data_IF_056549171118
#
_entry.id   IF_056549171118
#
_cell.length_a   1.000
_cell.length_b   1.000
_cell.length_c   1.000
_cell.angle_alpha   90.00
_cell.angle_beta   90.00
_cell.angle_gamma   90.00
#
_symmetry.space_group_name_H-M   'P 1'
#
loop_
_entity.id
_entity.type
_entity.pdbx_description
1 polymer ?
#
# COMPACT_ATOMS: atom_id res chain seq x y z
N UNK A 1 42.73 19.76 -20.22
CA UNK A 1 43.14 18.99 -19.21
C UNK A 1 42.31 18.79 -18.02
N UNK A 2 40.56 18.58 -18.03
CA UNK A 2 40.43 18.74 -16.16
C UNK A 2 40.71 17.03 -15.45
N UNK A 3 41.04 17.38 -14.58
CA UNK A 3 41.28 15.92 -13.54
C UNK A 3 39.72 15.81 -12.95
N UNK A 4 39.04 14.77 -13.42
CA UNK A 4 38.09 13.89 -12.72
C UNK A 4 38.21 13.87 -11.27
N UNK A 5 38.16 14.27 -10.48
CA UNK A 5 38.41 13.74 -8.97
C UNK A 5 37.29 12.86 -9.02
N UNK A 6 37.65 11.67 -8.70
CA UNK A 6 36.50 10.17 -8.69
C UNK A 6 36.10 10.51 -6.83
N UNK A 7 35.34 10.51 -6.21
CA UNK A 7 34.78 10.50 -4.82
C UNK A 7 35.57 9.40 -4.51
N UNK A 8 36.26 9.02 -3.39
CA UNK A 8 36.27 7.99 -2.94
C UNK A 8 35.32 7.12 -1.67
N UNK A 9 34.43 6.09 -1.76
CA UNK A 9 33.07 5.53 -0.98
C UNK A 9 33.65 5.45 0.51
N UNK A 10 33.02 6.09 1.45
CA UNK A 10 33.20 6.35 2.63
C UNK A 10 33.23 4.79 2.89
N UNK A 11 34.54 4.11 4.15
CA UNK A 11 33.99 2.36 4.34
C UNK A 11 32.65 2.54 5.11
N UNK A 12 32.05 1.36 5.22
CA UNK A 12 30.78 1.31 5.66
C UNK A 12 30.99 1.21 7.28
N UNK A 13 31.07 2.40 8.03
CA UNK A 13 31.30 2.00 9.73
C UNK A 13 30.13 0.60 10.31
N UNK A 14 30.67 -0.42 10.55
CA UNK A 14 29.59 -1.75 11.52
C UNK A 14 28.79 -0.68 12.47
N UNK A 15 27.06 -0.42 12.36
CA UNK A 15 26.65 -0.12 13.14
C UNK A 15 26.66 -0.89 14.44
N UNK A 16 27.54 -0.81 15.76
CA UNK A 16 27.42 -1.38 16.91
C UNK A 16 25.80 -0.96 17.62
N UNK A 17 25.19 -1.77 17.19
CA UNK A 17 23.71 -1.81 17.81
C UNK A 17 24.24 -1.40 18.97
N UNK A 18 23.65 -0.66 19.74
CA UNK A 18 23.42 0.42 21.01
C UNK A 18 22.82 -0.36 21.90
N UNK A 19 23.64 -1.37 23.14
CA UNK A 19 22.32 -2.47 23.61
C UNK A 19 21.68 -1.73 24.60
N UNK A 20 21.16 -0.21 24.44
CA UNK A 20 20.14 0.71 25.11
C UNK A 20 19.01 0.84 24.91
N UNK A 21 17.86 -0.39 25.72
CA UNK A 21 16.86 -0.43 25.75
C UNK A 21 15.80 -1.47 24.89
N UNK A 22 16.13 -2.51 25.28
CA UNK A 22 14.94 -3.16 24.66
C UNK A 22 13.86 -2.39 25.00
N UNK A 23 13.25 -1.76 24.28
CA UNK A 23 12.03 -1.55 24.66
C UNK A 23 10.91 -3.34 24.14
N UNK A 24 10.82 -3.07 25.33
CA UNK A 24 9.56 -4.66 24.97
C UNK A 24 8.20 -3.96 24.19
N UNK A 25 8.14 -4.94 22.79
CA UNK A 25 6.85 -4.67 21.84
C UNK A 25 5.49 -4.61 23.24
N UNK A 26 4.88 -3.33 22.96
CA UNK A 26 3.65 -3.39 23.61
C UNK A 26 2.62 -4.10 23.12
N UNK A 27 2.73 -5.37 23.98
CA UNK A 27 1.86 -6.60 23.41
C UNK A 27 0.54 -6.36 23.93
N UNK A 28 0.13 -5.81 25.17
CA UNK A 28 -1.35 -5.52 25.37
C UNK A 28 -1.93 -4.48 24.75
N UNK A 29 -1.46 -3.62 23.63
CA UNK A 29 -2.26 -2.58 22.73
C UNK A 29 -2.55 -4.08 21.84
N UNK A 30 -1.34 -4.65 21.32
CA UNK A 30 -1.89 -5.47 20.09
C UNK A 30 -2.43 -6.16 19.51
N UNK A 31 -2.75 -7.67 21.18
CA UNK A 31 -3.72 -7.97 21.53
C UNK A 31 -4.87 -7.58 21.69
N UNK A 32 -4.87 -5.83 22.07
CA UNK A 32 -6.16 -5.32 22.11
C UNK A 32 -6.93 -4.97 20.65
N UNK A 33 -6.03 -4.66 19.95
CA UNK A 33 -6.22 -4.40 18.43
C UNK A 33 -6.97 -5.74 17.68
N UNK A 34 -5.93 -6.77 17.64
CA UNK A 34 -6.43 -8.10 17.26
C UNK A 34 -8.40 -8.19 17.99
N UNK A 35 -8.22 -8.36 19.29
CA UNK A 35 -9.51 -8.25 19.62
C UNK A 35 -11.08 -7.46 19.35
N UNK A 36 -10.66 -6.50 18.54
CA UNK A 36 -11.90 -5.76 17.79
C UNK A 36 -11.99 -6.30 16.68
N UNK A 37 -12.62 -6.84 16.44
CA UNK A 37 -13.43 -7.25 15.28
C UNK A 37 -14.03 -6.13 14.28
N UNK A 38 -13.38 -5.73 13.07
CA UNK A 38 -13.77 -4.28 12.01
C UNK A 38 -13.64 -4.90 10.79
N UNK A 39 -14.94 -5.68 10.67
CA UNK A 39 -14.45 -5.93 9.04
C UNK A 39 -15.27 -4.90 8.28
N UNK A 40 -14.86 -4.89 7.07
CA UNK A 40 -15.17 -3.79 5.72
C UNK A 40 -16.97 -3.28 5.64
N UNK A 41 -16.72 -2.27 5.98
CA UNK A 41 -18.16 -1.30 6.60
C UNK A 41 -18.50 -1.52 7.63
N UNK A 42 -18.35 -1.82 8.93
CA UNK A 42 -18.64 -2.21 10.43
C UNK A 42 -17.33 -1.84 10.97
N UNK A 43 -16.42 -0.88 10.64
CA UNK A 43 -15.06 -0.38 11.87
C UNK A 43 -15.66 0.47 12.86
N UNK A 44 -16.96 0.78 13.14
CA UNK A 44 -17.09 1.69 14.24
C UNK A 44 -16.67 1.53 15.59
N UNK A 45 -16.04 -0.12 15.84
CA UNK A 45 -15.60 -0.39 17.15
C UNK A 45 -14.16 -0.05 17.14
N UNK A 46 -13.70 -0.09 16.12
CA UNK A 46 -12.37 0.14 15.72
C UNK A 46 -11.88 1.99 16.23
N UNK A 47 -13.06 2.66 15.20
CA UNK A 47 -12.66 4.22 15.24
C UNK A 47 -12.44 4.59 16.86
N UNK A 48 -14.19 3.79 17.42
CA UNK A 48 -14.01 4.22 18.78
C UNK A 48 -12.90 4.27 19.29
N UNK A 49 -12.31 3.39 19.43
CA UNK A 49 -11.39 2.33 19.99
C UNK A 49 -9.96 3.32 20.03
N UNK A 50 -9.68 3.83 18.29
CA UNK A 50 -8.35 4.55 18.35
C UNK A 50 -8.67 6.10 18.70
N UNK A 51 -9.68 6.47 18.57
CA UNK A 51 -10.31 8.03 19.17
C UNK A 51 -10.60 8.06 20.80
N UNK A 52 -10.42 7.19 21.03
CA UNK A 52 -9.76 6.91 22.93
C UNK A 52 -8.76 6.87 23.16
N UNK A 53 -8.17 6.54 22.54
CA UNK A 53 -6.81 5.55 22.83
C UNK A 53 -5.81 6.51 22.03
N UNK A 54 -5.50 7.20 21.14
CA UNK A 54 -5.15 8.66 20.84
C UNK A 54 -5.41 9.97 21.55
N UNK A 55 -6.22 10.22 22.32
CA UNK A 55 -6.63 11.00 23.25
C UNK A 55 -5.71 10.76 24.67
N UNK A 56 -4.94 9.26 25.03
CA UNK A 56 -4.20 9.09 26.04
C UNK A 56 -3.40 9.25 25.28
N UNK A 57 -2.61 9.80 24.33
CA UNK A 57 -1.25 9.75 24.09
C UNK A 57 -0.60 11.00 24.36
N UNK A 58 0.71 10.96 24.10
CA UNK A 58 1.58 12.50 24.76
C UNK A 58 1.72 13.55 23.99
N UNK A 59 1.29 14.77 23.94
CA UNK A 59 1.54 15.83 22.77
C UNK A 59 0.33 16.22 22.65
N UNK A 60 0.51 17.38 21.68
CA UNK A 60 -0.79 18.06 20.64
C UNK A 60 -1.09 17.14 19.64
N UNK A 61 -1.89 16.93 20.17
CA UNK A 61 -2.44 15.93 19.05
C UNK A 61 -3.38 16.37 18.41
N UNK A 62 -4.56 16.17 17.21
CA UNK A 62 -5.66 16.54 16.39
C UNK A 62 -6.21 15.29 16.04
N UNK A 63 -7.43 15.37 16.11
CA UNK A 63 -8.17 14.09 15.24
C UNK A 63 -9.04 14.45 14.59
N UNK A 64 -9.90 14.34 13.31
CA UNK A 64 -10.93 14.24 12.49
C UNK A 64 -10.95 13.24 11.79
N UNK A 65 -12.19 13.48 11.57
CA UNK A 65 -13.20 11.92 11.16
C UNK A 65 -13.74 12.87 9.50
N UNK A 66 -13.50 12.24 8.67
CA UNK A 66 -14.46 12.84 7.46
C UNK A 66 -15.60 11.91 7.12
N UNK A 67 -16.53 12.19 6.26
CA UNK A 67 -17.91 11.84 6.25
C UNK A 67 -17.86 10.00 5.62
N UNK A 68 -16.77 10.02 5.07
CA UNK A 68 -16.31 8.21 4.65
C UNK A 68 -16.38 7.60 6.27
N UNK A 69 -15.81 7.98 7.24
CA UNK A 69 -15.40 7.67 8.58
C UNK A 69 -13.84 7.55 8.36
N UNK A 70 -13.13 8.10 7.67
CA UNK A 70 -11.82 8.03 7.32
C UNK A 70 -11.05 8.33 8.94
N UNK A 71 -10.30 8.50 9.59
CA UNK A 71 -9.53 9.14 10.69
C UNK A 71 -8.28 9.95 10.61
N UNK A 72 -8.20 11.52 10.65
CA UNK A 72 -6.51 11.77 10.24
C UNK A 72 -6.64 12.10 11.69
N UNK A 73 -4.89 11.89 11.71
CA UNK A 73 -4.52 12.33 13.02
C UNK A 73 -2.83 13.47 12.44
N UNK A 74 -3.37 14.47 13.66
CA UNK A 74 -1.71 15.49 13.50
C UNK A 74 -1.54 15.51 14.24
N UNK A 75 -0.03 15.07 14.72
CA UNK A 75 0.11 15.32 16.14
C UNK A 75 1.95 16.40 15.78
N UNK A 76 1.40 17.68 17.08
CA UNK A 76 2.62 18.71 16.63
C UNK A 76 2.74 19.38 15.73
N UNK A 77 3.25 20.53 15.99
CA UNK A 77 3.23 21.37 14.87
C UNK A 77 4.91 21.68 13.89
N UNK A 78 4.89 21.30 12.30
CA UNK A 78 5.68 21.55 11.73
C UNK A 78 5.24 22.71 10.13
N UNK A 79 6.07 22.38 9.50
CA UNK A 79 6.27 23.23 8.28
C UNK A 79 5.87 21.78 7.22
N UNK A 80 6.41 21.06 7.65
CA UNK A 80 6.20 19.15 6.76
C UNK A 80 5.98 18.23 7.84
N UNK A 81 5.51 17.55 7.19
CA UNK A 81 5.22 16.23 8.04
C UNK A 81 5.29 14.75 7.60
N UNK A 82 6.24 14.04 8.30
CA UNK A 82 6.30 12.30 8.08
C UNK A 82 4.60 12.16 7.59
N UNK A 83 4.61 10.86 7.42
CA UNK A 83 2.88 10.69 7.09
C UNK A 83 2.81 8.95 6.53
N UNK A 84 2.30 8.09 8.10
CA UNK A 84 1.74 6.97 7.63
C UNK A 84 0.52 6.91 7.82
N UNK A 85 -0.18 5.56 6.93
CA UNK A 85 -1.10 5.76 6.63
C UNK A 85 -1.12 3.81 6.67
N UNK A 86 -2.40 3.79 7.43
CA UNK A 86 -3.03 2.39 7.50
C UNK A 86 -4.50 1.70 7.52
N UNK A 87 -4.97 1.16 7.32
CA UNK A 87 -6.46 0.42 6.91
C UNK A 87 -6.98 -0.18 8.24
N UNK A 88 -8.21 -0.01 8.41
CA UNK A 88 -8.62 -0.19 9.85
C UNK A 88 -9.80 -1.30 9.71
N UNK A 89 -10.11 -1.80 8.65
CA UNK A 89 -11.10 -3.25 8.33
C UNK A 89 -10.19 -4.32 8.17
N UNK A 90 -11.06 -5.49 8.33
CA UNK A 90 -10.52 -6.60 8.30
C UNK A 90 -11.53 -7.14 7.05
N UNK A 91 -10.94 -8.81 6.15
CA UNK A 91 -11.75 -9.19 5.33
C UNK A 91 -12.84 -10.30 6.53
N UNK A 92 -13.69 -9.84 5.89
CA UNK A 92 -15.19 -10.16 6.72
C UNK A 92 -15.27 -11.85 6.75
N UNK A 93 -14.82 -12.87 8.03
CA UNK A 93 -15.08 -14.20 8.18
C UNK A 93 -16.31 -14.33 8.72
N UNK A 94 -17.41 -15.66 8.02
CA UNK A 94 -18.53 -15.49 8.39
C UNK A 94 -18.74 -16.00 9.74
N UNK A 95 -18.21 -16.35 10.59
CA UNK A 95 -17.89 -16.66 12.08
C UNK A 95 -17.03 -16.56 12.85
N UNK A 96 -16.18 -15.26 12.64
CA UNK A 96 -15.93 -14.44 13.96
C UNK A 96 -16.38 -14.56 15.47
N UNK A 97 -15.94 -15.43 17.07
CA UNK A 97 -16.38 -15.79 17.64
C UNK A 97 -16.38 -14.70 18.61
N UNK A 98 -17.59 -15.07 20.04
CA UNK A 98 -17.84 -14.29 20.89
C UNK A 98 -16.44 -13.87 21.46
N UNK A 99 -15.76 -15.37 21.97
CA UNK A 99 -14.73 -16.06 22.36
C UNK A 99 -13.57 -15.90 21.88
N UNK A 100 -13.12 -15.34 21.01
CA UNK A 100 -11.95 -14.80 20.78
C UNK A 100 -11.00 -14.88 21.52
N UNK A 101 -9.95 -15.13 21.04
CA UNK A 101 -8.49 -15.16 21.79
C UNK A 101 -7.32 -14.70 20.67
N UNK A 102 -6.12 -13.54 21.20
CA UNK A 102 -4.94 -13.45 20.17
C UNK A 102 -4.19 -14.09 21.78
N UNK A 103 -3.79 -15.37 21.00
CA UNK A 103 -2.76 -16.25 21.49
C UNK A 103 -1.45 -15.38 21.79
N UNK A 104 -0.69 -15.41 22.42
CA UNK A 104 0.88 -15.19 22.36
C UNK A 104 1.35 -16.49 22.54
N UNK A 105 2.56 -16.43 21.85
CA UNK A 105 3.64 -17.55 21.96
C UNK A 105 5.10 -16.67 22.34
N UNK A 106 5.96 -17.67 22.32
CA UNK A 106 7.15 -16.88 22.36
C UNK A 106 7.40 -16.00 20.96
N UNK A 107 7.45 -16.33 19.93
CA UNK A 107 7.53 -16.19 18.53
C UNK A 107 6.60 -15.39 18.06
N UNK A 108 5.17 -15.83 17.76
CA UNK A 108 3.95 -15.79 17.08
C UNK A 108 2.55 -15.14 18.00
N UNK A 109 2.07 -14.13 17.43
CA UNK A 109 0.61 -13.90 17.84
C UNK A 109 -0.52 -14.99 17.02
N UNK A 110 -1.00 -15.62 17.74
CA UNK A 110 -2.47 -15.96 16.28
C UNK A 110 -4.06 -15.99 17.09
N UNK A 111 -5.01 -15.76 15.99
CA UNK A 111 -6.10 -16.07 16.84
C UNK A 111 -6.79 -17.77 17.07
N UNK A 112 -7.48 -17.82 18.26
CA UNK A 112 -8.05 -18.99 18.87
C UNK A 112 -9.23 -18.60 19.45
N UNK A 113 -10.58 -19.54 18.91
CA UNK A 113 -11.51 -20.01 19.51
C UNK A 113 -11.37 -21.16 20.69
N UNK A 114 -11.48 -20.16 22.09
CA UNK A 114 -11.69 -21.91 22.99
C UNK A 114 -12.50 -22.77 22.72
N UNK A 115 -14.42 -22.19 22.31
CA UNK A 115 -15.50 -22.66 22.84
C UNK A 115 -16.09 -23.26 21.50
N UNK A 116 -14.85 -22.92 20.30
CA UNK A 116 -14.87 -23.90 18.80
C UNK A 116 -13.74 -24.76 18.40
N UNK A 117 -12.83 -24.28 19.12
CA UNK A 117 -11.18 -25.29 19.69
C UNK A 117 -10.94 -25.37 18.11
N UNK A 118 -10.84 -23.75 17.74
CA UNK A 118 -10.42 -23.46 16.34
C UNK A 118 -9.25 -22.59 15.88
N UNK A 119 -8.58 -22.23 15.19
CA UNK A 119 -7.67 -21.19 14.70
C UNK A 119 -9.10 -20.34 13.85
N UNK A 120 -8.90 -19.20 13.94
CA UNK A 120 -9.68 -17.77 13.58
C UNK A 120 -8.41 -16.54 13.63
N UNK A 121 -9.00 -16.22 12.29
CA UNK A 121 -8.66 -15.20 11.48
C UNK A 121 -8.53 -14.06 13.00
N UNK A 122 -6.78 -13.58 12.76
CA UNK A 122 -6.20 -12.54 13.50
C UNK A 122 -6.75 -11.05 13.04
N UNK A 123 -6.94 -10.59 12.13
CA UNK A 123 -7.13 -9.50 11.66
C UNK A 123 -5.67 -8.80 11.64
N UNK A 124 -4.40 -9.05 11.45
CA UNK A 124 -3.06 -8.80 11.14
C UNK A 124 -2.99 -7.80 10.32
N UNK A 125 -3.58 -8.30 9.18
CA UNK A 125 -3.81 -7.34 8.02
C UNK A 125 -5.43 -6.87 8.19
N UNK A 126 -4.91 -5.09 8.69
CA UNK A 126 -4.00 -4.55 9.01
C UNK A 126 -3.41 -3.38 10.40
N UNK A 127 -4.24 -4.62 11.39
CA UNK A 127 -3.75 -4.13 12.98
C UNK A 127 -2.77 -3.80 12.90
N UNK A 128 -1.64 -4.75 12.19
CA UNK A 128 -0.08 -4.65 12.48
C UNK A 128 0.24 -3.16 12.30
N UNK A 129 -0.27 -2.31 11.23
CA UNK A 129 0.37 -1.38 10.39
C UNK A 129 -0.40 0.02 11.40
N UNK A 130 -1.82 -0.55 11.49
CA UNK A 130 -2.42 0.04 12.73
C UNK A 130 -1.44 0.46 14.26
N UNK A 131 -1.23 -0.88 14.70
CA UNK A 131 -0.41 -1.31 16.17
C UNK A 131 1.36 0.03 15.46
N UNK A 132 1.73 0.02 14.55
CA UNK A 132 3.25 0.72 14.08
C UNK A 132 2.82 2.47 14.51
N UNK A 133 1.67 2.48 13.64
CA UNK A 133 0.72 3.77 13.63
C UNK A 133 0.78 4.81 14.87
N UNK A 134 0.27 3.42 15.79
CA UNK A 134 -0.10 4.17 17.07
C UNK A 134 1.42 4.26 18.21
N UNK A 135 2.19 3.23 17.68
CA UNK A 135 3.47 3.17 18.59
C UNK A 135 4.72 4.69 18.04
N UNK A 136 3.85 4.97 16.96
CA UNK A 136 4.50 6.12 16.65
C UNK A 136 4.18 7.16 16.93
N UNK A 137 2.97 7.36 16.59
CA UNK A 137 2.08 8.70 17.42
C UNK A 137 2.84 8.70 18.54
N UNK A 138 2.76 7.63 19.66
CA UNK A 138 3.32 7.76 20.89
C UNK A 138 4.92 8.24 20.98
N UNK A 139 5.42 8.01 19.91
CA UNK A 139 7.31 8.17 20.70
C UNK A 139 7.75 9.80 19.59
N UNK A 140 7.08 9.89 18.95
CA UNK A 140 7.18 10.64 17.98
C UNK A 140 6.91 12.37 17.87
N UNK A 141 7.17 13.54 18.26
CA UNK A 141 6.57 14.92 18.23
C UNK A 141 6.08 15.14 17.29
N UNK A 142 5.97 15.03 15.73
CA UNK A 142 6.09 15.87 14.92
C UNK A 142 5.01 14.29 13.80
N UNK A 143 4.35 13.83 13.39
CA UNK A 143 3.66 13.01 12.74
C UNK A 143 2.64 13.43 12.18
N UNK A 144 2.15 13.08 11.16
CA UNK A 144 0.56 12.73 10.55
C UNK A 144 0.23 11.30 10.37
N UNK A 145 -1.21 10.36 10.61
CA UNK A 145 -1.48 9.16 10.16
C UNK A 145 -2.74 9.49 9.85
N UNK A 146 -3.02 8.57 8.69
CA UNK A 146 -4.65 8.48 8.35
C UNK A 146 -4.93 6.90 8.53
N UNK A 147 -5.96 6.62 9.02
CA UNK A 147 -6.62 5.58 9.30
C UNK A 147 -7.85 5.16 8.02
N UNK A 148 -7.73 4.58 7.28
CA UNK A 148 -8.59 4.22 5.86
C UNK A 148 -9.38 2.98 6.39
N UNK A 149 -10.78 3.29 6.22
CA UNK A 149 -11.62 1.70 6.26
C UNK A 149 -11.71 1.60 4.56
N UNK A 150 -12.54 0.20 5.23
CA UNK A 150 -13.12 -0.73 3.64
C UNK A 150 -11.76 -0.65 2.76
N UNK A 151 -10.55 -0.66 3.13
CA UNK A 151 -9.22 -1.26 1.92
C UNK A 151 -9.35 -2.30 1.04
N UNK A 152 -10.08 -3.45 2.41
CA UNK A 152 -10.46 -4.62 1.63
C UNK A 152 -11.74 -4.79 1.00
N UNK A 153 -12.20 -3.96 0.37
CA UNK A 153 -13.43 -4.05 -0.39
C UNK A 153 -13.01 -3.24 -1.64
N UNK A 154 -12.00 -2.68 -1.65
CA UNK A 154 -11.37 -2.23 -2.81
C UNK A 154 -10.64 -0.80 -2.49
N UNK A 155 -10.06 -0.30 -1.33
CA UNK A 155 -9.94 0.74 -0.91
C UNK A 155 -10.63 2.01 -1.24
N UNK A 156 -12.30 1.61 -1.01
CA UNK A 156 -12.87 2.58 -0.79
C UNK A 156 -12.69 3.54 0.09
N UNK A 157 -11.76 3.73 0.90
CA UNK A 157 -11.68 4.66 2.37
C UNK A 157 -10.59 5.86 1.30
N UNK A 158 -9.64 5.30 0.76
CA UNK A 158 -8.62 6.11 0.56
C UNK A 158 -8.79 6.93 -1.11
N UNK A 159 -9.96 6.23 -1.75
CA UNK A 159 -10.29 6.55 -3.00
C UNK A 159 -11.06 8.10 -2.71
N UNK A 160 -11.35 8.19 -1.26
CA UNK A 160 -12.69 9.39 -1.03
C UNK A 160 -11.41 10.64 0.26
N UNK A 161 -9.96 10.00 0.11
CA UNK A 161 -9.19 10.88 0.68
C UNK A 161 -9.16 12.03 0.52
N UNK A 162 -9.16 12.82 1.52
CA UNK A 162 -8.90 14.62 1.30
C UNK A 162 -7.91 15.18 1.54
N UNK A 163 -7.24 14.81 -0.37
CA UNK A 163 -5.88 15.25 -0.68
C UNK A 163 -5.04 16.44 0.00
N UNK A 164 -6.10 17.24 0.36
CA UNK A 164 -5.55 18.55 1.04
C UNK A 164 -4.44 18.20 2.73
N UNK A 165 -4.64 16.97 2.75
CA UNK A 165 -3.97 16.87 3.99
C UNK A 165 -2.71 16.15 4.12
N UNK A 166 -2.49 15.93 2.52
CA UNK A 166 -0.73 15.32 2.46
C UNK A 166 -0.26 16.71 1.69
N UNK A 167 -1.13 18.15 1.89
CA UNK A 167 0.02 19.10 0.61
C UNK A 167 0.83 19.70 1.46
N UNK A 168 1.57 19.05 2.82
CA UNK A 168 2.97 19.27 3.84
C UNK A 168 3.04 17.99 4.04
N UNK A 169 2.99 16.51 3.55
CA UNK A 169 3.76 15.83 3.90
C UNK A 169 5.22 15.82 2.84
N UNK A 170 6.06 15.12 3.61
CA UNK A 170 7.39 14.56 3.34
C UNK A 170 7.22 13.13 2.53
N UNK A 171 6.82 12.52 3.06
CA UNK A 171 6.49 10.93 2.27
C UNK A 171 5.61 10.23 2.98
N UNK A 172 4.86 9.34 2.29
CA UNK A 172 4.26 8.12 3.02
C UNK A 172 4.54 7.21 3.05
N UNK A 173 4.26 6.17 4.23
CA UNK A 173 4.80 5.12 4.51
C UNK A 173 3.27 3.95 4.68
N UNK A 174 3.06 3.10 4.11
CA UNK A 174 1.62 1.93 4.44
C UNK A 174 2.54 0.94 5.44
N UNK A 175 2.57 0.26 6.44
CA UNK A 175 3.03 -1.01 6.63
C UNK A 175 2.45 -1.94 6.59
N UNK A 176 1.94 -2.47 5.16
CA UNK A 176 0.42 -3.27 5.49
C UNK A 176 0.42 -3.69 3.89
N UNK A 177 2.22 -4.71 4.15
CA UNK A 177 2.31 -6.09 3.07
C UNK A 177 2.65 -7.32 4.09
N UNK A 178 1.98 -8.41 3.52
CA UNK A 178 2.48 -9.51 4.21
C UNK A 178 3.78 -10.08 4.42
N UNK A 179 4.59 -10.81 5.18
CA UNK A 179 6.29 -11.29 5.16
C UNK A 179 6.75 -10.09 6.06
N UNK A 180 8.68 -10.02 5.54
CA UNK A 180 8.94 -9.45 6.42
C UNK A 180 10.07 -8.77 6.06
N UNK A 181 10.49 -8.39 4.42
CA UNK A 181 10.97 -8.27 3.35
C UNK A 181 10.74 -7.47 1.89
N UNK A 182 9.66 -7.45 1.89
CA UNK A 182 9.24 -6.43 0.81
C UNK A 182 8.77 -5.08 0.51
N UNK A 183 9.45 -4.32 -0.06
CA UNK A 183 9.27 -2.77 -0.13
C UNK A 183 8.39 -2.41 -1.14
N UNK A 184 7.80 -2.12 -0.83
CA UNK A 184 7.08 -2.42 -2.51
C UNK A 184 7.11 -0.53 -2.82
N UNK A 185 7.74 -0.29 -4.48
CA UNK A 185 8.07 0.79 -4.57
C UNK A 185 6.84 0.62 -5.88
N UNK A 186 6.14 -0.40 -6.69
CA UNK A 186 6.11 -0.43 -7.80
C UNK A 186 4.57 -0.87 -7.97
N UNK A 187 3.65 -0.42 -7.94
CA UNK A 187 2.19 -1.60 -8.48
C UNK A 187 2.04 -1.69 -9.59
N UNK A 188 1.55 -2.68 -10.67
CA UNK A 188 1.18 -2.39 -11.85
C UNK A 188 2.39 -1.72 -12.72
N UNK A 189 1.86 -0.48 -13.51
CA UNK A 189 2.83 -0.15 -14.32
C UNK A 189 3.22 1.40 -13.48
N UNK A 190 2.76 1.47 -12.06
CA UNK A 190 3.01 3.00 -11.40
C UNK A 190 4.34 2.96 -10.70
N UNK A 191 5.20 3.70 -10.58
CA UNK A 191 6.08 3.92 -9.97
C UNK A 191 5.30 4.76 -8.21
N UNK A 192 5.63 4.49 -7.54
CA UNK A 192 5.37 4.85 -5.54
C UNK A 192 6.17 6.30 -5.14
N UNK A 193 7.53 5.98 -5.57
CA UNK A 193 8.36 6.79 -5.32
C UNK A 193 9.34 6.97 -5.90
N UNK A 194 10.43 8.05 -5.30
CA UNK A 194 11.93 8.51 -6.06
C UNK A 194 13.00 7.55 -5.64
N UNK A 195 13.75 7.42 -6.57
CA UNK A 195 15.00 6.76 -6.42
C UNK A 195 15.97 8.07 -5.12
N UNK A 196 16.19 8.79 -4.95
CA UNK A 196 16.21 9.81 -4.03
C UNK A 196 15.62 8.89 -2.75
N UNK A 197 14.69 8.91 -2.11
CA UNK A 197 13.74 8.64 -1.37
C UNK A 197 14.48 6.90 -1.02
N UNK A 198 14.42 6.23 -1.82
CA UNK A 198 15.22 5.11 -1.49
C UNK A 198 16.24 4.62 -0.97
N UNK A 199 17.29 5.66 -1.62
CA UNK A 199 18.34 5.68 -1.46
C UNK A 199 18.38 6.01 0.42
N UNK A 200 17.36 7.56 0.67
CA UNK A 200 17.51 7.82 1.63
C UNK A 200 17.09 6.75 2.70
N UNK A 201 16.24 5.97 2.50
CA UNK A 201 15.72 4.90 3.51
C UNK A 201 16.68 3.97 3.74
N UNK A 202 17.92 3.40 2.72
CA UNK A 202 18.64 2.31 3.10
C UNK A 202 17.78 1.39 3.06
N UNK A 203 17.10 0.61 2.45
CA UNK A 203 15.88 -0.54 2.51
C UNK A 203 17.43 -1.95 2.68
N UNK A 204 18.06 -2.05 2.12
CA UNK A 204 18.91 -3.26 2.22
C UNK A 204 19.46 -3.42 3.69
N UNK A 205 20.11 -2.52 4.46
CA UNK A 205 20.15 -2.14 5.52
C UNK A 205 19.40 -2.80 6.74
N UNK A 206 18.19 -2.58 6.50
CA UNK A 206 17.20 -2.95 7.18
C UNK A 206 16.53 -4.44 6.69
N UNK A 207 17.34 -5.32 5.84
CA UNK A 207 16.82 -6.83 5.41
C UNK A 207 15.16 -6.48 4.63
N UNK A 208 15.04 -5.10 3.98
CA UNK A 208 14.15 -5.12 2.76
C UNK A 208 14.09 -5.26 1.32
N UNK A 209 13.85 -5.45 0.36
CA UNK A 209 14.10 -5.50 -1.07
C UNK A 209 12.92 -4.73 -1.75
N UNK A 210 13.12 -3.53 -2.76
CA UNK A 210 12.46 -3.32 -3.79
C UNK A 210 11.48 -4.40 -4.11
N UNK A 211 10.20 -4.27 -4.28
CA UNK A 211 9.11 -5.71 -5.01
C UNK A 211 7.98 -4.44 -5.59
N UNK A 212 7.52 -5.44 -6.10
CA UNK A 212 5.99 -4.99 -6.90
C UNK A 212 4.85 -5.33 -5.78
N UNK A 213 4.03 -4.80 -5.71
CA UNK A 213 3.12 -4.96 -5.42
C UNK A 213 1.35 -5.40 -6.07
N UNK A 214 0.54 -5.30 -5.39
CA UNK A 214 -1.25 -5.58 -5.75
C UNK A 214 -1.69 -4.09 -4.97
N UNK A 215 -2.87 -4.00 -5.64
CA UNK A 215 -3.89 -2.42 -5.23
C UNK A 215 -3.52 -2.55 -3.69
N UNK A 216 -3.44 -1.07 -2.95
CA UNK A 216 -3.55 -0.70 -1.56
C UNK A 216 -3.74 0.64 -1.71
N UNK A 217 -3.79 1.50 -0.59
CA UNK A 217 -3.91 2.67 -0.01
C UNK A 217 -3.10 3.86 -0.64
N UNK A 218 -1.92 3.30 -0.70
CA UNK A 218 -0.80 4.00 -1.23
C UNK A 218 -0.73 4.80 -2.83
N UNK A 219 -0.94 3.14 -3.03
CA UNK A 219 -1.67 3.59 -4.85
C UNK A 219 -2.71 4.53 -5.23
N UNK A 220 -3.94 4.20 -4.04
CA UNK A 220 -5.12 5.25 -4.61
C UNK A 220 -4.75 6.57 -4.08
N UNK A 221 -3.28 6.98 -3.43
CA UNK A 221 -3.64 8.14 -3.08
C UNK A 221 -2.32 8.69 -4.03
N UNK A 222 -1.49 7.67 -4.43
CA UNK A 222 -0.85 8.76 -5.59
C UNK A 222 -1.82 8.74 -6.59
N UNK A 223 -2.79 8.08 -7.33
CA UNK A 223 -3.69 8.10 -8.32
C UNK A 223 -4.59 9.14 -8.11
N UNK A 224 -5.01 9.73 -6.70
CA UNK A 224 -5.60 10.43 -6.47
C UNK A 224 -4.50 12.24 -6.25
N UNK A 225 -3.22 12.05 -6.62
CA UNK A 225 -2.46 13.05 -6.81
C UNK A 225 -1.92 13.36 -5.81
N UNK A 226 -0.87 12.32 -5.18
CA UNK A 226 0.10 12.34 -4.25
C UNK A 226 1.18 13.35 -4.47
N UNK A 227 1.18 14.15 -4.69
CA UNK A 227 2.97 14.46 -5.17
C UNK A 227 4.27 14.42 -4.32
N UNK A 228 4.38 13.61 -3.38
CA UNK A 228 5.26 13.10 -2.80
C UNK A 228 5.40 11.48 -3.00
N UNK A 229 6.41 11.09 -2.38
CA UNK A 229 7.29 9.36 -2.51
C UNK A 229 6.23 8.58 -1.41
N UNK A 230 5.37 7.34 -1.55
CA UNK A 230 5.07 6.55 -0.79
C UNK A 230 5.53 5.46 -1.05
N UNK A 231 5.45 4.23 -0.01
CA UNK A 231 5.17 2.95 0.09
C UNK A 231 4.66 1.91 0.39
N UNK A 232 5.15 0.98 0.43
CA UNK A 232 4.24 -0.15 1.35
C UNK A 232 5.19 -1.00 1.74
N UNK A 233 5.14 -1.46 2.99
CA UNK A 233 6.42 -2.46 3.46
C UNK A 233 5.94 -3.53 4.02
N UNK A 234 6.17 -4.48 4.09
CA UNK A 234 5.96 -5.72 5.08
C UNK A 234 6.45 -5.76 6.54
N UNK A 235 5.15 -5.94 6.94
CA UNK A 235 4.87 -5.61 8.54
C UNK A 235 4.66 -6.79 9.39
N UNK A 236 4.89 -7.96 8.82
CA UNK A 236 5.29 -9.53 10.10
C UNK A 236 4.19 -9.78 9.72
N UNK A 237 2.88 -10.16 9.28
CA UNK A 237 1.97 -10.78 9.48
C UNK A 237 1.92 -11.85 8.17
N UNK A 238 1.16 -13.16 8.02
CA UNK A 238 1.56 -14.51 7.05
C UNK A 238 0.33 -14.69 7.64
N UNK A 239 -0.16 -15.84 6.10
CA UNK A 239 -1.92 -16.21 5.78
C UNK A 239 -2.96 -15.16 5.95
N UNK A 240 -2.51 -14.03 5.39
CA UNK A 240 -4.04 -12.85 5.21
C UNK A 240 -4.66 -13.49 4.76
N UNK A 241 -5.95 -13.31 5.31
CA UNK A 241 -7.06 -13.58 4.69
C UNK A 241 -7.75 -14.90 5.00
N UNK A 242 -6.98 -15.70 6.14
CA UNK A 242 -7.53 -17.24 6.82
C UNK A 242 -7.76 -17.10 8.08
N UNK A 243 -8.11 -18.14 8.31
CA UNK A 243 -7.98 -18.72 10.15
C UNK A 243 -6.71 -18.80 10.35
N UNK A 244 -6.04 -19.12 9.58
CA UNK A 244 -4.34 -19.28 9.92
C UNK A 244 -3.68 -18.63 10.06
N UNK A 245 -4.38 -17.32 9.82
CA UNK A 245 -3.16 -15.58 9.98
C UNK A 245 -2.68 -15.91 11.50
N UNK A 246 -1.15 -15.37 10.90
CA UNK A 246 -0.17 -15.52 12.49
C UNK A 246 -0.12 -13.45 12.20
N UNK A 247 1.12 -13.51 13.40
CA UNK A 247 1.57 -12.58 13.83
C UNK A 247 3.05 -12.48 13.89
N UNK A 248 4.08 -12.80 13.00
CA UNK A 248 5.45 -13.15 13.77
C UNK A 248 6.14 -11.85 15.00
N UNK A 249 6.58 -12.25 15.63
CA UNK A 249 6.63 -10.70 16.72
C UNK A 249 8.00 -10.02 16.36
N UNK A 250 9.09 -10.23 15.70
CA UNK A 250 10.25 -10.28 15.32
C UNK A 250 10.31 -9.49 14.46
N UNK A 251 9.62 -9.83 13.32
CA UNK A 251 9.03 -9.50 11.74
C UNK A 251 8.25 -7.28 12.20
N UNK A 252 7.61 -7.72 12.95
CA UNK A 252 6.49 -6.79 12.98
C UNK A 252 7.23 -5.33 13.49
N UNK A 253 8.45 -5.90 15.12
CA UNK A 253 9.51 -5.08 15.37
C UNK A 253 10.35 -4.51 14.91
N UNK A 254 10.92 -5.43 13.97
CA UNK A 254 11.85 -5.08 12.61
C UNK A 254 10.91 -4.02 11.90
N UNK A 255 9.70 -4.13 11.38
CA UNK A 255 9.61 -2.87 10.53
C UNK A 255 9.00 -2.01 11.35
N UNK A 256 8.31 -1.72 12.89
CA UNK A 256 8.15 -0.93 13.44
C UNK A 256 9.82 -0.27 13.53
N UNK A 257 10.64 -0.68 13.61
CA UNK A 257 11.92 -0.12 13.73
C UNK A 257 12.72 0.62 12.56
N UNK A 258 12.10 0.23 11.26
CA UNK A 258 12.33 0.74 10.45
C UNK A 258 11.70 2.02 9.82
N UNK A 259 10.44 2.00 10.15
CA UNK A 259 9.30 3.27 10.05
C UNK A 259 9.74 4.20 11.03
N UNK A 260 10.27 3.77 12.30
CA UNK A 260 10.90 5.01 13.03
C UNK A 260 11.94 5.68 12.29
N UNK A 261 12.91 4.61 12.07
CA UNK A 261 13.92 5.10 11.27
C UNK A 261 13.36 5.72 10.32
N UNK A 262 12.76 6.04 9.35
CA UNK A 262 12.45 6.26 7.72
C UNK A 262 11.77 7.60 8.75
N UNK A 263 10.67 7.99 9.78
CA UNK A 263 10.52 9.14 10.16
C UNK A 263 11.46 9.65 10.48
N UNK A 264 12.61 9.47 10.99
CA UNK A 264 13.62 10.25 12.04
C UNK A 264 15.27 10.66 11.08
N UNK A 265 15.13 9.92 10.41
CA UNK A 265 16.25 10.30 9.15
C UNK A 265 16.06 11.17 8.20
N UNK A 266 14.66 10.99 8.11
CA UNK A 266 14.14 11.44 6.26
C UNK A 266 13.25 12.92 6.43
N UNK A 267 14.04 13.52 6.68
CA UNK A 267 13.70 15.43 7.19
C UNK A 267 13.23 15.97 6.02
N UNK A 268 13.75 15.74 4.71
CA UNK A 268 13.36 16.50 3.34
C UNK A 268 12.45 15.84 2.94
N UNK A 269 11.53 17.33 2.07
CA UNK A 269 10.10 16.39 0.99
C UNK A 269 10.91 15.74 -0.11
N UNK A 270 9.80 14.85 -0.30
CA UNK A 270 10.65 13.54 -1.52
C UNK A 270 9.63 13.45 -2.36
N UNK A 271 9.42 14.60 -3.34
CA UNK A 271 8.91 14.71 -4.38
C UNK A 271 8.60 13.51 -5.37
N UNK A 272 7.56 13.51 -5.80
CA UNK A 272 7.28 12.18 -6.68
C UNK A 272 6.35 12.19 -7.27
N UNK A 273 5.67 12.23 -8.36
CA UNK A 273 4.75 12.73 -9.24
C UNK A 273 5.03 11.92 -10.33
N UNK A 274 4.17 10.62 -10.08
CA UNK A 274 4.28 9.45 -11.32
C UNK A 274 3.41 10.36 -12.78
N UNK A 275 4.35 10.57 -13.52
CA UNK A 275 4.42 11.29 -14.56
C UNK A 275 3.70 10.12 -15.65
N UNK A 276 2.57 9.51 -14.99
CA UNK A 276 1.13 8.86 -15.75
C UNK A 276 1.15 9.44 -17.29
N UNK A 277 1.53 8.81 -18.06
CA UNK A 277 1.44 9.19 -19.58
C UNK A 277 0.02 8.11 -19.73
N UNK A 278 -0.88 8.61 -19.09
CA UNK A 278 -2.12 7.58 -18.60
C UNK A 278 -3.03 6.99 -19.65
N UNK A 279 -2.55 7.64 -20.95
CA UNK A 279 -3.40 7.40 -22.11
C UNK A 279 -2.60 5.74 -22.59
N UNK A 280 -1.48 6.20 -22.93
CA UNK A 280 -0.59 5.04 -23.61
C UNK A 280 -0.72 3.64 -23.51
N UNK A 281 -0.14 3.16 -22.13
CA UNK A 281 -0.10 2.16 -21.63
C UNK A 281 -1.63 1.26 -21.22
N UNK A 282 -2.40 2.21 -20.69
CA UNK A 282 -3.78 1.58 -20.78
C UNK A 282 -4.29 1.52 -21.89
N UNK A 283 -4.30 2.26 -23.33
CA UNK A 283 -4.62 2.08 -24.43
C UNK A 283 -4.33 0.92 -24.86
N UNK A 284 -2.82 0.47 -24.88
CA UNK A 284 -1.92 -1.09 -25.51
C UNK A 284 -2.85 -2.01 -24.62
N UNK A 285 -2.69 -1.88 -23.48
CA UNK A 285 -3.15 -3.33 -22.76
C UNK A 285 -4.90 -3.36 -23.23
N UNK A 286 -5.85 -2.29 -23.04
CA UNK A 286 -7.23 -2.60 -23.98
C UNK A 286 -6.91 -3.10 -25.52
N UNK A 287 -6.29 -2.84 -25.86
CA UNK A 287 -5.93 -3.22 -27.22
C UNK A 287 -5.63 -4.56 -27.73
N UNK A 288 -4.19 -4.75 -26.64
CA UNK A 288 -4.16 -6.35 -26.91
C UNK A 288 -5.17 -7.35 -25.97
N UNK A 289 -6.06 -7.06 -24.96
CA UNK A 289 -7.18 -7.45 -24.86
C UNK A 289 -8.32 -8.10 -25.88
N UNK A 290 -8.45 -7.12 -26.51
CA UNK A 290 -9.42 -7.10 -27.53
C UNK A 290 -8.91 -7.94 -28.75
N UNK A 291 -7.37 -7.47 -29.30
CA UNK A 291 -6.87 -8.68 -30.13
C UNK A 291 -7.10 -10.01 -29.67
N UNK A 292 -7.11 -10.32 -28.27
CA UNK A 292 -7.18 -11.63 -27.56
C UNK A 292 -8.82 -11.93 -27.92
N UNK A 293 -9.81 -11.17 -27.25
CA UNK A 293 -11.15 -10.94 -27.84
C UNK A 293 -11.79 -10.11 -28.47
N UNK A 294 -12.19 -10.08 -29.79
CA UNK A 294 -12.80 -9.11 -30.53
C UNK A 294 -14.25 -8.79 -29.89
N UNK A 295 -14.73 -10.29 -29.49
CA UNK A 295 -16.41 -9.94 -28.64
C UNK A 295 -16.61 -8.81 -27.66
N UNK A 296 -15.35 -8.48 -27.10
CA UNK A 296 -15.66 -7.83 -25.94
C UNK A 296 -16.41 -6.80 -25.93
N UNK A 297 -17.23 -5.90 -25.30
CA UNK A 297 -17.90 -4.65 -25.19
C UNK A 297 -17.18 -3.26 -24.61
N UNK A 298 -17.71 -2.21 -24.51
CA UNK A 298 -16.81 -1.35 -23.97
C UNK A 298 -17.54 -1.52 -22.01
N UNK A 299 -18.46 -2.15 -21.99
CA UNK A 299 -18.80 -2.39 -20.55
C UNK A 299 -17.94 -3.78 -20.16
N UNK A 300 -18.34 -4.51 -21.09
CA UNK A 300 -17.34 -5.83 -20.63
C UNK A 300 -15.50 -4.91 -20.04
N UNK A 301 -15.04 -4.55 -20.52
CA UNK A 301 -13.51 -3.78 -20.51
C UNK A 301 -13.78 -3.14 -19.22
N UNK A 302 -14.85 -2.03 -19.06
CA UNK A 302 -14.87 -1.07 -18.03
C UNK A 302 -15.43 -2.76 -16.58
N UNK A 303 -16.18 -2.64 -17.01
CA UNK A 303 -16.06 -4.23 -15.92
C UNK A 303 -14.87 -5.33 -15.58
N UNK A 304 -14.13 -5.03 -16.36
CA UNK A 304 -12.73 -5.77 -15.91
C UNK A 304 -11.70 -4.99 -15.27
N UNK A 305 -11.72 -3.84 -16.10
CA UNK A 305 -10.63 -2.92 -15.60
C UNK A 305 -10.87 -1.48 -14.79
N UNK A 306 -12.22 -1.48 -14.23
CA UNK A 306 -12.31 -0.21 -13.33
C UNK A 306 -11.89 -0.89 -12.28
N UNK A 307 -11.33 -1.65 -11.77
CA UNK A 307 -10.79 -1.37 -10.89
C UNK A 307 -8.60 -1.55 -10.68
N UNK A 308 -8.59 -1.74 -12.40
CA UNK A 308 -7.10 -1.87 -12.10
C UNK A 308 -6.84 -0.20 -12.86
N UNK A 309 -7.95 0.98 -13.63
CA UNK A 309 -7.68 1.59 -13.98
C UNK A 309 -8.58 2.40 -13.66
N UNK A 310 -8.93 2.54 -11.97
CA UNK A 310 -10.32 3.60 -11.60
C UNK A 310 -10.67 4.69 -11.46
N UNK A 311 -9.63 5.84 -12.69
CA UNK A 311 -9.83 7.28 -13.13
C UNK A 311 -10.51 6.97 -14.82
N UNK A 312 -10.52 6.07 -15.21
CA UNK A 312 -10.92 5.63 -16.46
C UNK A 312 -12.42 5.72 -16.07
N UNK A 313 -13.34 6.18 -16.72
CA UNK A 313 -15.06 6.03 -16.66
C UNK A 313 -15.70 5.39 -18.13
N UNK A 314 -16.55 4.52 -18.18
CA UNK A 314 -16.97 3.91 -19.25
C UNK A 314 -16.58 4.32 -21.06
N UNK A 315 -16.85 6.35 -20.95
CA UNK A 315 -16.86 6.52 -21.84
C UNK A 315 -15.47 6.68 -22.64
N UNK A 316 -14.57 6.32 -21.39
CA UNK A 316 -12.70 6.26 -22.07
C UNK A 316 -12.81 4.99 -22.58
N UNK A 317 -13.47 4.27 -22.31
CA UNK A 317 -13.53 2.65 -22.86
C UNK A 317 -14.15 2.41 -24.04
N UNK A 318 -15.12 3.39 -24.43
CA UNK A 318 -16.32 3.29 -25.31
C UNK A 318 -15.01 4.34 -26.59
N UNK A 319 -14.66 4.98 -26.12
CA UNK A 319 -13.40 5.57 -27.09
C UNK A 319 -12.20 4.76 -27.73
N UNK A 320 -11.82 4.29 -26.85
CA UNK A 320 -10.48 2.74 -26.90
C UNK A 320 -11.34 1.99 -27.82
N UNK A 321 -12.18 1.43 -27.64
CA UNK A 321 -12.80 0.44 -28.43
C UNK A 321 -13.53 0.97 -29.91
N UNK A 322 -13.87 2.39 -30.31
CA UNK A 322 -14.25 2.38 -31.60
C UNK A 322 -12.77 3.17 -32.06
N UNK A 323 -11.05 3.36 -31.17
CA UNK A 323 -10.06 3.53 -32.25
C UNK A 323 -9.71 2.27 -32.65
N UNK A 324 -9.73 1.23 -31.67
CA UNK A 324 -9.34 -0.19 -31.83
C UNK A 324 -10.35 -0.71 -33.31
N UNK A 325 -11.36 -0.30 -33.17
CA UNK A 325 -11.80 -0.74 -34.37
C UNK A 325 -11.93 -0.29 -35.66
N UNK A 326 -11.04 1.03 -35.80
CA UNK A 326 -10.73 2.04 -36.71
C UNK A 326 -9.61 1.59 -37.03
N UNK A 327 -8.65 1.40 -36.54
CA UNK A 327 -7.03 1.07 -36.68
C UNK A 327 -7.28 -0.40 -37.29
N UNK A 328 -7.90 -1.69 -36.43
CA UNK A 328 -8.34 -2.70 -37.14
C UNK A 328 -8.98 -3.04 -38.63
N UNK A 329 -9.72 -1.86 -39.01
CA UNK A 329 -10.48 -1.55 -39.74
C UNK A 329 -9.26 -0.88 -41.52
N UNK A 330 -7.95 -0.53 -40.85
CA UNK A 330 -7.54 -0.39 -41.91
C UNK A 330 -6.22 -0.73 -41.98
N UNK A 331 -6.33 -2.03 -41.07
CA UNK A 331 -5.04 -3.36 -41.00
C UNK A 331 -5.42 -3.94 -42.39
N UNK A 332 -6.75 -4.30 -42.28
CA UNK A 332 -7.22 -5.82 -43.03
C UNK A 332 -7.78 -4.89 -44.68
N UNK A 333 -7.13 -3.54 -44.78
CA UNK A 333 -7.12 -3.10 -46.17
C UNK A 333 -5.74 -3.15 -47.34
N UNK A 334 -4.20 -3.42 -46.20
CA UNK A 334 -3.35 -2.88 -46.38
C UNK A 334 -3.35 -4.30 -46.73
N UNK A 335 -3.14 -5.70 -46.90
CA UNK A 335 -3.27 -7.08 -47.67
C UNK A 335 -3.55 -7.24 -48.72
N UNK A 336 -2.87 -6.78 -49.78
CA UNK A 336 -3.33 -6.65 -51.43
C UNK A 336 -2.54 -8.64 -52.01
N UNK A 337 -3.89 -9.10 -51.64
CA UNK A 337 -3.39 -10.36 -52.23
C UNK A 337 -2.22 -10.80 -53.20
N UNK A 338 -0.92 -10.90 -52.68
CA UNK A 338 0.30 -11.44 -53.00
C UNK A 338 -0.04 -12.53 -54.92
N UNK A 339 -0.22 -11.67 -55.64
CA UNK A 339 -0.25 -12.75 -56.96
C UNK A 339 0.92 -13.27 -57.25
N UNK A 340 0.67 -14.60 -56.87
CA UNK A 340 1.36 -15.62 -57.54
C UNK A 340 1.53 -15.83 -58.68
N UNK A 341 2.09 -15.52 -59.46
CA UNK A 341 2.42 -15.34 -60.97
C UNK A 341 3.30 -16.85 -60.96
N UNK A 342 2.90 -17.61 -61.70
CA UNK A 342 3.31 -18.87 -62.47
C UNK A 342 4.21 -19.01 -62.90
N UNK A 343 5.35 -19.75 -62.63
CA UNK A 343 6.55 -19.89 -63.67
C UNK A 343 6.47 -21.42 -63.95
N UNK A 344 5.89 -21.65 -65.20
CA UNK A 344 5.91 -22.68 -65.72
C UNK A 344 6.90 -22.68 -66.36
N UNK A 345 8.34 -23.69 -65.95
CA UNK A 345 9.71 -23.66 -66.91
C UNK A 345 9.03 -25.34 -68.09
N UNK A 346 9.19 -25.14 -69.50
CA UNK A 346 8.58 -26.34 -69.90
C UNK A 346 10.34 -26.18 -70.26
N UNK A 347 11.34 -27.44 -69.89
CA UNK A 347 12.48 -28.25 -70.69
C UNK A 347 12.60 -29.26 -70.24
#
# INVERSE_FOLDING_TARGET
MRLLTRSIPRPACPMVMNPQKKKDMNIPLLKKLYSIYSPSGKEQSMIRFLCSYIKTLPGDISVSQDRHGNLYVIKGKSETYPCLVSHIDQVAHSNHSKDFKAIETKEIIFGYSPGRKRFENLGADDKNGVFICLECLKKQDVLKVVFFREEETGCIGSTHAHMSFFSDVRFVVQPDRKGNSDLITNIYYSELCSEQFIEAIDPERWGYKESSGSMTDVLVLKQNGLGTSCINLSCGYYNAHSDEEITVKKDLLKCLRFVEHIIEDCTEIYPYTDMFDDHYECEEDIYDMLRMDPTLTPDDLYSMYSITFPYLKLEDYERFYETYQTLWAEDEREDPEDEIDGYISTD
#
